data_IF_259130661831
#
_entry.id   IF_259130661831
#
_cell.length_a   1.000
_cell.length_b   1.000
_cell.length_c   1.000
_cell.angle_alpha   90.00
_cell.angle_beta   90.00
_cell.angle_gamma   90.00
#
_symmetry.space_group_name_H-M   'P 1'
#
loop_
_entity.id
_entity.type
_entity.pdbx_description
1 polymer ?
#
# COMPACT_ATOMS: atom_id res chain seq x y z
N UNK A 1 54.14 -34.62 -29.18
CA UNK A 1 53.10 -34.10 -28.65
C UNK A 1 52.80 -34.39 -27.48
N UNK A 2 53.10 -33.52 -25.66
CA UNK A 2 53.01 -33.57 -24.72
C UNK A 2 52.10 -33.34 -24.37
N UNK A 3 50.97 -33.56 -23.81
CA UNK A 3 49.66 -33.33 -23.12
C UNK A 3 49.91 -32.56 -21.62
N UNK A 4 50.16 -31.37 -21.47
CA UNK A 4 50.19 -31.05 -20.33
C UNK A 4 48.97 -31.89 -19.38
N UNK A 5 49.16 -32.46 -18.37
CA UNK A 5 48.00 -32.94 -17.49
C UNK A 5 48.68 -32.03 -16.88
N UNK A 6 48.14 -30.52 -16.72
CA UNK A 6 47.58 -29.90 -15.27
C UNK A 6 47.20 -30.51 -14.21
N UNK A 7 48.14 -31.65 -13.71
CA UNK A 7 47.87 -31.71 -12.13
C UNK A 7 47.74 -30.94 -11.26
N UNK A 8 46.30 -30.61 -10.64
CA UNK A 8 45.41 -29.32 -10.32
C UNK A 8 46.07 -30.04 -8.49
N UNK A 9 46.91 -29.56 -7.85
CA UNK A 9 47.25 -30.24 -6.54
C UNK A 9 45.86 -30.06 -5.51
N UNK A 10 45.79 -31.74 -4.92
CA UNK A 10 44.16 -31.59 -4.34
C UNK A 10 43.78 -30.36 -3.25
N UNK A 11 44.76 -29.81 -2.85
CA UNK A 11 44.35 -28.68 -1.84
C UNK A 11 43.93 -27.68 -2.78
N UNK A 12 44.54 -27.60 -4.04
CA UNK A 12 43.99 -26.03 -4.81
C UNK A 12 42.22 -26.26 -5.30
N UNK A 13 42.23 -28.32 -6.02
CA UNK A 13 40.86 -28.42 -6.18
C UNK A 13 39.63 -28.19 -4.77
N UNK A 14 40.21 -28.54 -3.84
CA UNK A 14 39.51 -28.17 -2.62
C UNK A 14 39.60 -26.52 -2.25
N UNK A 15 40.39 -25.81 -2.16
CA UNK A 15 39.93 -24.51 -2.49
C UNK A 15 39.23 -23.74 -3.48
N UNK A 16 39.05 -24.43 -4.60
CA UNK A 16 37.93 -23.69 -5.68
C UNK A 16 36.65 -24.50 -5.41
N UNK A 17 36.80 -25.51 -4.45
CA UNK A 17 35.22 -25.95 -4.06
C UNK A 17 34.59 -25.82 -2.77
N UNK A 18 35.80 -25.34 -1.85
CA UNK A 18 35.28 -24.29 -0.82
C UNK A 18 35.03 -22.62 -1.33
N UNK A 19 35.62 -22.46 -1.64
CA UNK A 19 35.45 -20.92 -2.76
C UNK A 19 34.50 -20.48 -3.40
N UNK A 20 34.18 -21.83 -4.35
CA UNK A 20 32.73 -22.30 -5.43
C UNK A 20 31.75 -21.93 -4.20
N UNK A 21 31.72 -22.68 -3.33
CA UNK A 21 30.43 -22.85 -2.60
C UNK A 21 29.94 -21.53 -1.84
N UNK A 22 31.16 -21.28 -1.02
CA UNK A 22 30.98 -20.14 -0.92
C UNK A 22 30.31 -18.79 -1.59
N UNK A 23 30.71 -18.41 -2.59
CA UNK A 23 30.39 -18.00 -3.85
C UNK A 23 28.98 -18.14 -4.08
N UNK A 24 28.51 -19.39 -4.58
CA UNK A 24 27.64 -19.73 -4.78
C UNK A 24 26.36 -19.88 -3.26
N UNK A 25 27.05 -19.63 -2.33
CA UNK A 25 26.05 -19.48 -0.86
C UNK A 25 25.65 -18.05 -0.92
N UNK A 26 26.62 -17.44 -1.27
CA UNK A 26 26.37 -15.83 -1.28
C UNK A 26 25.58 -15.57 -2.31
N UNK A 27 25.40 -15.81 -3.34
CA UNK A 27 24.40 -15.42 -4.63
C UNK A 27 22.99 -16.12 -4.16
N UNK A 28 23.48 -17.05 -3.85
CA UNK A 28 21.99 -17.52 -3.07
C UNK A 28 21.19 -16.79 -1.92
N UNK A 29 21.92 -16.43 -0.93
CA UNK A 29 21.20 -15.64 0.78
C UNK A 29 20.94 -14.65 -0.06
N UNK A 30 22.21 -13.83 -0.44
CA UNK A 30 22.23 -11.94 -1.06
C UNK A 30 20.93 -11.64 -1.24
N UNK A 31 20.02 -12.30 -2.26
CA UNK A 31 18.35 -11.95 -2.71
C UNK A 31 18.07 -11.35 -1.51
N UNK A 32 17.87 -12.63 -0.08
CA UNK A 32 17.23 -12.54 0.81
C UNK A 32 17.69 -11.72 2.34
N UNK A 33 18.91 -11.54 2.23
CA UNK A 33 19.36 -10.61 3.14
C UNK A 33 19.68 -8.66 2.52
N UNK A 34 19.45 -8.95 1.54
CA UNK A 34 19.40 -7.22 0.78
C UNK A 34 18.12 -6.60 0.15
N UNK A 35 16.76 -7.96 0.58
CA UNK A 35 15.73 -7.42 0.08
C UNK A 35 14.93 -6.72 1.14
N UNK A 36 14.51 -5.73 0.38
CA UNK A 36 13.31 -4.73 1.33
C UNK A 36 12.00 -4.98 1.40
N UNK A 37 11.13 -5.02 1.81
CA UNK A 37 9.69 -4.65 1.69
C UNK A 37 9.18 -3.40 0.87
N UNK A 38 7.98 -3.54 0.05
CA UNK A 38 7.49 -2.69 -0.39
C UNK A 38 6.95 -1.69 0.38
N UNK A 39 7.51 -0.17 -0.56
CA UNK A 39 6.76 0.61 -0.24
C UNK A 39 5.46 0.97 -0.77
N UNK A 40 4.24 1.63 0.31
CA UNK A 40 3.03 1.77 -0.36
C UNK A 40 2.32 3.33 -0.30
N UNK A 41 2.18 4.31 -1.22
CA UNK A 41 2.01 5.33 -1.72
C UNK A 41 0.17 5.51 -2.06
N UNK A 42 -0.48 6.37 -1.52
CA UNK A 42 -1.23 7.09 -2.08
C UNK A 42 -1.69 8.28 -2.21
N UNK A 43 -2.76 8.66 -3.68
CA UNK A 43 -2.80 9.63 -3.66
C UNK A 43 -4.53 9.90 -4.05
N UNK A 44 -4.75 11.39 -3.68
CA UNK A 44 -6.05 11.94 -3.78
C UNK A 44 -6.12 12.38 -5.71
N UNK A 45 -6.58 11.79 -6.36
CA UNK A 45 -6.24 12.56 -7.87
C UNK A 45 -7.93 13.04 -8.26
N UNK A 46 -8.61 13.29 -7.52
CA UNK A 46 -9.71 14.08 -7.72
C UNK A 46 -10.71 13.92 -6.36
N UNK A 47 -11.73 15.44 -6.36
CA UNK A 47 -12.26 15.11 -5.37
C UNK A 47 -13.96 15.66 -5.93
N UNK A 48 -14.77 14.72 -5.86
CA UNK A 48 -16.08 15.93 -5.95
C UNK A 48 -16.85 15.47 -4.96
N UNK A 49 -17.81 16.78 -5.33
CA UNK A 49 -18.76 16.75 -4.37
C UNK A 49 -18.49 17.01 -2.94
N UNK A 50 -17.36 18.14 -2.67
CA UNK A 50 -17.17 18.59 -1.30
C UNK A 50 -16.39 20.06 -2.14
N UNK A 51 -16.61 20.40 -2.98
CA UNK A 51 -16.54 22.25 -2.42
C UNK A 51 -16.89 23.19 -1.76
N UNK A 52 -16.16 23.61 -1.09
CA UNK A 52 -16.03 24.67 0.12
C UNK A 52 -17.77 26.00 -0.10
N UNK A 53 -17.40 26.53 -1.29
CA UNK A 53 -18.39 27.15 -1.60
C UNK A 53 -19.89 26.57 -1.75
N UNK A 54 -20.28 25.77 -2.30
CA UNK A 54 -21.40 25.13 -3.04
C UNK A 54 -21.63 24.11 -1.99
N UNK A 55 -20.93 23.31 -1.42
CA UNK A 55 -21.32 21.88 -0.74
C UNK A 55 -21.28 22.44 0.77
N UNK A 56 -20.39 22.54 1.53
CA UNK A 56 -20.20 22.98 2.88
C UNK A 56 -20.62 24.12 3.13
N UNK A 57 -20.91 25.13 2.61
CA UNK A 57 -21.30 26.46 3.62
C UNK A 57 -23.08 26.34 3.40
N UNK A 58 -23.64 25.08 3.02
CA UNK A 58 -25.16 25.36 2.22
C UNK A 58 -25.81 24.82 3.79
N UNK A 59 -26.93 24.80 3.80
CA UNK A 59 -27.69 23.78 4.64
C UNK A 59 -28.11 22.44 4.20
N UNK A 60 -28.09 22.11 3.71
CA UNK A 60 -27.62 20.30 3.33
C UNK A 60 -27.33 20.04 4.45
N UNK A 61 -27.40 18.86 4.96
CA UNK A 61 -27.05 18.09 6.37
C UNK A 61 -25.98 17.37 6.06
N UNK A 62 -26.31 16.84 4.25
CA UNK A 62 -25.68 15.33 3.73
C UNK A 62 -24.64 15.73 2.62
N UNK A 63 -24.17 15.28 2.74
CA UNK A 63 -22.22 15.58 1.70
C UNK A 63 -22.84 13.60 0.92
N UNK A 64 -22.48 13.85 -0.37
CA UNK A 64 -22.12 12.72 -0.94
C UNK A 64 -20.97 12.89 -2.02
N UNK A 65 -19.87 13.07 -1.30
CA UNK A 65 -17.89 12.90 -1.51
C UNK A 65 -17.89 11.97 -2.79
N UNK A 66 -16.97 12.60 -4.01
CA UNK A 66 -16.67 11.46 -4.12
C UNK A 66 -15.26 11.89 -4.79
N UNK A 67 -14.19 10.17 -4.14
CA UNK A 67 -12.48 10.65 -4.34
C UNK A 67 -11.94 9.69 -5.35
N UNK A 68 -11.17 10.00 -6.41
CA UNK A 68 -10.32 9.48 -7.19
C UNK A 68 -9.18 9.38 -6.51
N UNK A 69 -8.82 7.90 -6.16
CA UNK A 69 -7.67 7.65 -5.20
C UNK A 69 -6.89 6.62 -6.31
N UNK A 70 -5.34 6.87 -6.16
CA UNK A 70 -4.49 5.41 -6.74
C UNK A 70 -3.93 5.12 -5.26
N UNK A 71 -3.59 3.98 -6.17
CA UNK A 71 -2.68 3.42 -4.99
C UNK A 71 -1.55 2.89 -5.93
N UNK A 72 -0.36 3.37 -5.37
CA UNK A 72 0.95 3.00 -5.78
C UNK A 72 1.89 1.89 -4.77
N UNK A 73 2.32 1.26 -5.68
CA UNK A 73 3.19 -0.61 -5.03
C UNK A 73 4.50 -0.07 -5.38
N UNK A 74 5.91 0.53 -4.66
CA UNK A 74 6.80 0.26 -4.93
C UNK A 74 7.46 -0.91 -4.38
N UNK A 75 8.11 -2.03 -5.19
CA UNK A 75 8.42 -3.16 -4.83
C UNK A 75 9.58 -3.31 -5.55
N UNK A 76 10.53 -2.44 -6.00
CA UNK A 76 11.59 -2.52 -6.57
C UNK A 76 13.28 -3.14 -5.83
N UNK A 77 12.64 -2.73 -4.33
CA UNK A 77 13.61 -3.08 -3.61
C UNK A 77 13.69 -4.41 -3.22
N UNK A 78 12.35 -5.07 -3.20
CA UNK A 78 11.92 -6.39 -3.24
C UNK A 78 12.92 -7.81 -4.33
N UNK A 79 13.49 -8.83 -3.63
CA UNK A 79 14.30 -9.64 -4.80
C UNK A 79 13.97 -10.83 -4.56
N UNK A 80 12.48 -11.42 -3.63
CA UNK A 80 12.28 -12.66 -3.16
C UNK A 80 10.56 -12.65 -3.67
N UNK A 81 10.02 -11.27 -3.28
CA UNK A 81 8.64 -11.55 -2.99
C UNK A 81 8.04 -10.80 -4.00
N UNK A 82 6.59 -10.61 -4.67
CA UNK A 82 5.46 -10.10 -5.05
C UNK A 82 4.84 -9.17 -3.90
N UNK A 83 4.29 -7.71 -4.45
CA UNK A 83 3.90 -6.91 -3.20
C UNK A 83 2.19 -7.13 -3.38
N UNK A 84 1.11 -7.51 -3.50
CA UNK A 84 -0.26 -7.67 -3.79
C UNK A 84 -0.71 -7.32 -3.17
N UNK A 85 -2.05 -6.35 -3.57
CA UNK A 85 -2.84 -6.43 -2.54
C UNK A 85 -4.07 -6.96 -3.73
N UNK A 86 -4.83 -7.95 -2.64
CA UNK A 86 -5.79 -9.08 -3.08
C UNK A 86 -7.28 -8.49 -3.29
N UNK A 87 -7.79 -9.79 -3.71
CA UNK A 87 -9.35 -9.46 -4.00
C UNK A 87 -10.03 -9.15 -3.06
N UNK A 88 -11.59 -8.31 -3.21
CA UNK A 88 -12.47 -7.75 -2.34
C UNK A 88 -12.14 -6.77 -1.38
N UNK A 89 -10.86 -6.20 -2.21
CA UNK A 89 -9.87 -5.11 -1.57
C UNK A 89 -11.09 -4.03 -1.15
N UNK A 90 -10.67 -3.07 -0.34
CA UNK A 90 -11.77 -1.89 -0.57
C UNK A 90 -10.88 -0.54 0.18
N UNK A 91 -10.89 0.60 -0.35
CA UNK A 91 -10.59 1.96 0.44
C UNK A 91 -11.88 2.69 0.95
N UNK A 92 -11.51 3.01 2.42
CA UNK A 92 -12.03 3.86 3.23
C UNK A 92 -11.23 5.19 3.31
N UNK A 93 -12.24 6.16 3.23
CA UNK A 93 -11.60 7.68 3.38
C UNK A 93 -12.63 8.31 4.41
N UNK A 94 -11.38 8.56 6.18
CA UNK A 94 -12.13 9.36 6.80
C UNK A 94 -11.82 10.19 6.96
N UNK A 95 -12.20 11.22 7.92
CA UNK A 95 -11.87 12.98 8.44
C UNK A 95 -12.06 12.70 9.97
N UNK A 96 -11.37 13.02 10.62
CA UNK A 96 -11.91 13.01 11.95
C UNK A 96 -12.63 12.16 13.04
N UNK A 97 -12.14 11.07 11.92
CA UNK A 97 -12.96 9.72 12.91
C UNK A 97 -14.19 9.54 11.97
N UNK A 98 -14.66 10.61 10.92
CA UNK A 98 -16.09 10.42 10.21
C UNK A 98 -15.53 9.84 8.76
N UNK A 99 -16.82 8.81 8.41
CA UNK A 99 -16.67 8.04 7.27
C UNK A 99 -16.88 9.25 5.83
N UNK A 100 -15.91 9.44 5.18
CA UNK A 100 -16.22 10.13 4.33
C UNK A 100 -16.86 9.44 2.97
N UNK A 101 -16.21 8.31 2.25
CA UNK A 101 -16.32 7.91 1.26
C UNK A 101 -15.70 6.17 1.71
N UNK A 102 -16.63 4.96 0.66
CA UNK A 102 -15.90 3.55 0.57
C UNK A 102 -16.24 3.38 -0.47
N UNK A 103 -15.20 2.63 -1.56
CA UNK A 103 -14.64 1.92 -2.84
C UNK A 103 -14.04 1.33 -2.42
N UNK A 104 -14.32 -0.01 -3.67
CA UNK A 104 -13.35 -1.05 -3.90
C UNK A 104 -12.25 -0.47 -4.93
N UNK A 105 -10.87 -1.64 -3.97
CA UNK A 105 -9.84 -1.10 -4.74
C UNK A 105 -9.61 -2.67 -5.70
N UNK A 106 -9.49 -2.84 -7.27
CA UNK A 106 -8.93 -3.51 -7.55
C UNK A 106 -7.77 -4.39 -6.97
N UNK A 107 -7.86 -5.92 -7.45
CA UNK A 107 -6.66 -6.36 -7.24
C UNK A 107 -5.83 -6.79 -8.14
N UNK A 108 -4.32 -6.12 -7.60
CA UNK A 108 -3.12 -5.85 -7.98
C UNK A 108 -1.95 -6.36 -7.71
N UNK A 109 -1.20 -6.45 -8.25
CA UNK A 109 0.67 -6.97 -7.72
C UNK A 109 1.74 -6.37 -8.67
N UNK A 110 2.65 -5.42 -7.66
CA UNK A 110 4.00 -5.35 -8.54
C UNK A 110 4.83 -6.62 -7.99
N UNK A 111 5.37 -6.48 -9.12
CA UNK A 111 6.44 -7.79 -9.48
C UNK A 111 7.63 -7.80 -8.50
N UNK A 112 8.29 -8.12 -8.30
CA UNK A 112 9.90 -8.44 -7.78
C UNK A 112 10.31 -7.60 -8.50
N UNK A 113 11.48 -6.67 -7.69
CA UNK A 113 12.23 -5.06 -8.72
C UNK A 113 11.14 -4.89 -9.06
N UNK A 114 9.93 -4.59 -9.09
CA UNK A 114 9.04 -3.98 -9.89
C UNK A 114 8.40 -2.98 -9.29
N UNK A 115 7.13 -2.03 -9.86
CA UNK A 115 5.80 -0.83 -9.19
C UNK A 115 5.00 -1.11 -10.28
N UNK A 116 4.25 -0.63 -9.45
CA UNK A 116 2.64 -1.01 -10.00
C UNK A 116 1.97 -0.36 -9.10
N UNK A 117 0.46 0.49 -10.15
CA UNK A 117 -0.46 1.69 -9.48
C UNK A 117 -1.98 1.29 -10.19
N UNK A 118 -2.79 1.65 -9.27
CA UNK A 118 -4.08 1.29 -9.70
C UNK A 118 -5.32 2.47 -9.73
N UNK A 119 -5.94 2.78 -9.99
CA UNK A 119 -6.81 3.26 -9.61
C UNK A 119 -7.84 2.82 -9.07
N UNK A 120 -8.47 3.31 -8.04
CA UNK A 120 -10.06 3.40 -7.30
C UNK A 120 -10.69 4.41 -7.09
N UNK A 121 -12.10 4.28 -7.06
CA UNK A 121 -13.20 5.74 -6.79
C UNK A 121 -13.47 5.33 -5.48
N UNK A 122 -14.09 6.24 -4.40
CA UNK A 122 -14.68 5.85 -3.11
C UNK A 122 -15.69 6.73 -3.11
N UNK A 123 -16.98 6.72 -2.47
CA UNK A 123 -17.75 7.18 -2.55
C UNK A 123 -18.59 7.36 -1.71
N UNK A 124 -18.95 8.39 -1.37
CA UNK A 124 -20.07 8.43 0.30
C UNK A 124 -21.06 9.18 -0.60
N UNK A 125 -22.34 8.26 0.27
CA UNK A 125 -23.35 9.06 -0.15
C UNK A 125 -24.14 9.11 1.29
N UNK A 126 -24.99 10.42 1.50
CA UNK A 126 -25.72 11.09 2.37
C UNK A 126 -24.65 10.89 3.52
N UNK A 127 -23.31 11.59 3.84
CA UNK A 127 -22.44 11.70 4.73
C UNK A 127 -22.87 12.72 5.38
N UNK A 128 -23.38 12.64 6.81
CA UNK A 128 -23.17 13.58 8.13
C UNK A 128 -21.95 14.04 8.74
N UNK A 129 -21.61 15.31 8.51
CA UNK A 129 -20.65 15.69 9.24
C UNK A 129 -20.92 16.91 10.73
N UNK A 130 -20.49 16.21 11.70
CA UNK A 130 -20.99 17.57 12.85
C UNK A 130 -20.86 18.92 12.18
N UNK A 131 -21.30 19.86 12.52
CA UNK A 131 -21.12 21.61 11.80
C UNK A 131 -19.56 21.52 12.39
N UNK A 132 -19.01 21.75 13.14
CA UNK A 132 -17.84 22.16 13.78
C UNK A 132 -16.97 21.26 12.70
N UNK A 133 -16.84 19.66 12.44
CA UNK A 133 -15.72 19.28 11.54
C UNK A 133 -16.25 19.52 9.97
N UNK A 134 -17.23 19.87 9.71
CA UNK A 134 -17.90 20.91 8.66
C UNK A 134 -17.35 21.89 8.11
N UNK A 135 -17.43 22.71 9.41
CA UNK A 135 -16.32 24.36 8.89
C UNK A 135 -15.20 24.20 8.91
N UNK A 136 -14.13 23.27 9.77
CA UNK A 136 -13.27 23.02 10.07
C UNK A 136 -12.48 22.45 8.20
N UNK A 137 -13.15 21.53 7.88
CA UNK A 137 -13.27 20.82 6.38
C UNK A 137 -13.18 21.73 5.69
N UNK A 138 -14.26 22.62 5.33
CA UNK A 138 -13.90 24.12 4.45
C UNK A 138 -12.89 24.65 4.67
N UNK A 139 -12.48 25.51 6.30
CA UNK A 139 -11.33 26.09 6.45
C UNK A 139 -9.88 25.40 5.82
N UNK A 140 -10.09 24.13 6.16
CA UNK A 140 -9.09 23.75 5.59
C UNK A 140 -9.13 23.36 4.42
N UNK A 141 -10.17 22.97 3.39
CA UNK A 141 -10.01 22.87 1.84
C UNK A 141 -9.76 23.84 0.97
N UNK A 142 -10.12 25.76 1.61
CA UNK A 142 -9.66 26.67 1.14
C UNK A 142 -8.55 27.18 1.11
N UNK A 143 -7.77 26.64 1.96
CA UNK A 143 -6.35 26.46 2.16
C UNK A 143 -5.73 25.68 1.12
N UNK A 144 -6.24 24.84 1.45
CA UNK A 144 -5.35 23.78 0.66
C UNK A 144 -4.76 23.16 1.48
N UNK A 145 -5.16 22.82 2.77
CA UNK A 145 -4.56 22.21 3.88
C UNK A 145 -5.07 20.79 4.12
N UNK A 146 -6.33 20.43 3.50
CA UNK A 146 -6.58 19.19 3.93
C UNK A 146 -6.27 18.18 3.73
N UNK A 147 -6.19 17.28 5.11
CA UNK A 147 -5.33 16.02 5.11
C UNK A 147 -6.38 15.14 6.13
N UNK A 148 -6.91 13.94 4.56
CA UNK A 148 -7.63 12.62 5.29
C UNK A 148 -7.12 11.45 5.36
N UNK A 149 -7.32 10.70 6.33
CA UNK A 149 -7.26 9.47 6.35
C UNK A 149 -7.82 8.70 5.69
N UNK A 150 -6.85 7.82 4.87
CA UNK A 150 -6.88 6.79 3.52
C UNK A 150 -6.33 5.53 4.01
N UNK A 151 -7.51 4.58 4.42
CA UNK A 151 -7.53 3.57 4.81
C UNK A 151 -7.71 2.35 3.74
N UNK A 152 -6.95 1.26 2.95
CA UNK A 152 -7.25 0.18 2.04
C UNK A 152 -6.91 -0.96 2.48
N UNK A 153 -7.99 -1.50 2.88
CA UNK A 153 -8.47 -3.07 3.29
C UNK A 153 -8.01 -4.26 2.19
N UNK A 154 -7.67 -5.23 2.76
CA UNK A 154 -7.15 -5.93 1.88
C UNK A 154 -7.42 -7.44 2.36
N UNK A 155 -8.32 -8.03 2.09
CA UNK A 155 -8.79 -9.34 3.11
C UNK A 155 -8.22 -10.28 2.63
N UNK A 156 -7.00 -11.58 3.73
CA UNK A 156 -6.17 -12.53 3.17
C UNK A 156 -5.19 -11.96 2.23
N UNK A 157 -4.79 -10.68 2.20
CA UNK A 157 -4.06 -10.11 1.45
C UNK A 157 -2.62 -10.09 1.49
N UNK A 158 -2.16 -11.08 2.32
CA UNK A 158 -0.79 -11.40 2.64
C UNK A 158 -0.54 -13.18 3.10
N UNK A 159 -1.95 -13.91 2.46
CA UNK A 159 -2.76 -15.02 2.35
C UNK A 159 -2.91 -15.37 3.41
N UNK A 160 -3.31 -16.96 3.54
CA UNK A 160 -4.07 -17.79 4.46
C UNK A 160 -3.14 -18.65 4.88
N UNK A 161 -2.93 -18.88 6.10
CA UNK A 161 -1.87 -19.69 7.04
C UNK A 161 -2.95 -21.18 6.94
N UNK A 162 -2.50 -22.19 7.63
CA UNK A 162 -2.94 -23.14 8.11
C UNK A 162 -4.62 -22.59 9.37
N UNK A 163 -4.52 -22.36 10.05
CA UNK A 163 -5.08 -21.85 10.73
C UNK A 163 -6.16 -20.19 10.59
N UNK A 164 -5.43 -19.36 9.93
CA UNK A 164 -5.34 -18.17 9.91
C UNK A 164 -5.19 -17.10 8.84
N UNK A 165 -6.33 -16.27 8.32
CA UNK A 165 -5.96 -15.49 7.22
C UNK A 165 -5.63 -14.27 8.02
N UNK A 166 -4.56 -13.55 7.32
CA UNK A 166 -4.38 -11.82 7.49
C UNK A 166 -4.42 -11.03 6.71
N UNK A 167 -5.47 -10.29 7.44
CA UNK A 167 -6.10 -9.12 6.50
C UNK A 167 -4.91 -7.65 6.76
N UNK A 168 -4.38 -7.56 5.38
CA UNK A 168 -3.59 -6.43 5.29
C UNK A 168 -4.25 -4.64 5.74
N UNK A 169 -3.67 -3.79 6.28
CA UNK A 169 -4.56 -2.43 6.57
C UNK A 169 -3.28 -1.61 5.70
N UNK A 170 -3.41 -0.94 4.96
CA UNK A 170 -2.74 0.10 4.33
C UNK A 170 -3.09 1.63 4.64
N UNK A 171 -2.32 2.11 5.59
CA UNK A 171 -2.57 3.75 6.21
C UNK A 171 -2.26 4.49 5.71
N UNK A 172 -2.83 5.60 5.28
CA UNK A 172 -2.41 6.78 4.66
C UNK A 172 -2.83 7.94 4.95
N UNK A 173 -1.87 8.91 5.49
CA UNK A 173 -2.48 10.44 5.54
C UNK A 173 -2.36 11.26 3.96
N UNK A 174 -3.28 11.33 3.26
CA UNK A 174 -2.99 11.52 2.30
C UNK A 174 -3.79 13.26 2.17
N UNK A 175 -3.02 14.32 1.77
CA UNK A 175 -3.38 15.54 1.12
C UNK A 175 -4.39 15.61 -0.21
N UNK A 176 -5.56 16.12 0.04
CA UNK A 176 -6.13 16.40 -0.98
C UNK A 176 -5.89 17.36 -1.91
N UNK A 177 -5.57 17.27 -3.27
CA UNK A 177 -4.66 18.35 -4.20
C UNK A 177 -3.41 18.00 -3.89
N UNK A 178 -2.81 17.31 -3.02
CA UNK A 178 -1.22 16.64 -2.45
C UNK A 178 -0.88 15.65 -4.06
N UNK A 179 0.55 16.03 -3.73
CA UNK A 179 1.31 14.79 -4.15
C UNK A 179 1.18 13.33 -3.18
N UNK A 180 1.81 11.95 -4.01
CA UNK A 180 1.24 10.86 -3.27
C UNK A 180 2.06 10.78 -1.81
N UNK A 181 1.66 10.10 -1.05
CA UNK A 181 1.61 10.27 0.52
C UNK A 181 2.04 8.94 0.83
N UNK A 182 2.97 8.40 1.64
CA UNK A 182 3.72 7.56 2.35
C UNK A 182 2.91 6.70 2.95
N UNK A 183 2.54 5.32 3.16
CA UNK A 183 1.43 4.50 4.22
C UNK A 183 2.56 3.70 4.73
N UNK A 184 1.46 3.45 5.83
CA UNK A 184 2.52 2.64 6.93
C UNK A 184 1.08 1.40 6.29
N UNK A 185 1.70 -0.08 6.77
CA UNK A 185 1.16 -1.30 6.76
C UNK A 185 0.97 -2.25 7.50
N UNK A 186 -0.12 -2.43 7.95
CA UNK A 186 -0.76 -3.03 9.25
C UNK A 186 -1.07 -4.32 9.11
N UNK A 187 -0.80 -6.05 9.86
CA UNK A 187 -1.32 -7.04 9.47
C UNK A 187 -2.51 -7.21 10.79
N UNK A 188 -3.80 -7.82 10.36
CA UNK A 188 -4.50 -7.87 11.42
C UNK A 188 -5.21 -9.28 11.09
N UNK A 189 -5.99 -9.86 12.24
CA UNK A 189 -6.21 -11.74 12.16
C UNK A 189 -7.79 -11.33 11.75
N UNK A 190 -8.07 -11.79 10.08
CA UNK A 190 -9.25 -11.80 9.69
C UNK A 190 -10.61 -12.19 10.55
N UNK A 191 -11.50 -11.30 10.92
CA UNK A 191 -12.58 -11.41 11.46
C UNK A 191 -12.61 -10.63 13.30
N UNK A 192 -11.34 -10.41 13.57
CA UNK A 192 -11.40 -9.24 14.34
C UNK A 192 -11.92 -7.92 14.11
N UNK A 193 -13.55 -7.51 13.42
CA UNK A 193 -13.91 -6.62 13.53
C UNK A 193 -14.12 -6.59 15.41
N UNK A 194 -13.86 -5.78 16.23
CA UNK A 194 -14.26 -4.83 17.47
C UNK A 194 -15.07 -3.70 16.87
N UNK A 195 -16.09 -4.51 16.66
CA UNK A 195 -17.84 -3.74 16.90
C UNK A 195 -17.20 -3.13 18.82
N UNK A 196 -17.60 -1.98 18.73
CA UNK A 196 -17.74 -1.30 20.24
C UNK A 196 -18.33 -0.40 20.65
#
# INVERSE_FOLDING_TARGET
MQLLVVVVPEACRILLFFGSTGVLLFLILWPFVSSRGPEYTVAITSVDGLDPARDLHGDRPALSPVFGITVYVDNTRDKVLRACVGVDSFAVVSYGDVLLSKGTVPSFCAEKLGACEVAATAWGMDVHLPRFLRDRLAGELERGQVVVDVAVRSPGGDGCYINRCLDKVIICKAKIGGGPSRCFVTETISGTTTEG
#
